data_IF_950673199898
#
_entry.id   IF_950673199898
#
_cell.length_a   1.000
_cell.length_b   1.000
_cell.length_c   1.000
_cell.angle_alpha   90.00
_cell.angle_beta   90.00
_cell.angle_gamma   90.00
#
_symmetry.space_group_name_H-M   'P 1'
#
loop_
_entity.id
_entity.type
_entity.pdbx_description
1 polymer ?
#
# COMPACT_ATOMS: atom_id res chain seq x y z
N UNK A 1 24.23 -52.48 2.79
CA UNK A 1 24.21 -51.11 1.71
C UNK A 1 22.95 -50.50 0.95
N UNK A 2 22.26 -51.19 -0.51
CA UNK A 2 21.10 -50.67 -0.44
C UNK A 2 19.56 -50.57 0.63
N UNK A 3 19.64 -51.81 1.49
CA UNK A 3 18.63 -51.62 2.94
C UNK A 3 18.92 -50.59 3.21
N UNK A 4 20.41 -49.93 3.88
CA UNK A 4 20.33 -48.71 4.69
C UNK A 4 19.93 -47.52 3.90
N UNK A 5 20.54 -47.69 2.49
CA UNK A 5 19.98 -46.11 2.10
C UNK A 5 18.61 -45.78 1.85
N UNK A 6 17.85 -47.19 1.32
CA UNK A 6 16.27 -47.30 1.80
C UNK A 6 15.79 -46.64 3.02
N UNK A 7 16.41 -47.06 4.39
CA UNK A 7 15.90 -46.66 5.71
C UNK A 7 16.18 -45.37 5.63
N UNK A 8 17.90 -45.22 5.69
CA UNK A 8 18.20 -43.53 5.84
C UNK A 8 16.66 -42.54 4.48
N UNK A 9 17.00 -42.88 3.58
CA UNK A 9 15.93 -42.62 2.56
C UNK A 9 14.36 -41.81 3.71
N UNK A 10 14.28 -43.59 4.09
CA UNK A 10 12.59 -43.27 4.23
C UNK A 10 12.60 -42.48 5.62
N UNK A 11 13.45 -42.13 6.40
CA UNK A 11 13.60 -41.09 7.64
C UNK A 11 13.49 -40.36 7.20
N UNK A 12 14.55 -39.47 6.44
CA UNK A 12 14.64 -38.40 5.82
C UNK A 12 13.52 -37.55 5.24
N UNK A 13 12.57 -38.39 4.45
CA UNK A 13 11.17 -37.86 3.77
C UNK A 13 10.17 -38.17 4.83
N UNK A 14 10.19 -39.27 5.92
CA UNK A 14 9.21 -38.85 7.21
C UNK A 14 9.63 -37.55 7.88
N UNK A 15 10.91 -37.30 8.13
CA UNK A 15 11.33 -35.98 8.76
C UNK A 15 11.00 -34.86 8.50
N UNK A 16 11.02 -34.96 6.55
CA UNK A 16 10.70 -33.95 6.44
C UNK A 16 9.70 -33.35 6.16
N UNK A 17 8.80 -34.47 5.92
CA UNK A 17 7.30 -34.26 6.36
C UNK A 17 6.60 -33.75 7.53
N UNK A 18 7.72 -34.44 8.49
CA UNK A 18 6.73 -33.85 10.08
C UNK A 18 6.93 -32.26 9.76
N UNK A 19 8.54 -32.02 9.17
CA UNK A 19 8.77 -29.96 9.57
C UNK A 19 8.16 -29.51 8.54
N UNK A 20 8.23 -30.14 7.31
CA UNK A 20 7.19 -28.93 6.33
C UNK A 20 5.48 -28.82 5.96
N UNK A 21 5.16 -29.97 6.45
CA UNK A 21 3.75 -30.39 6.53
C UNK A 21 3.22 -29.57 7.28
N UNK A 22 3.45 -28.67 8.62
CA UNK A 22 2.95 -27.48 8.98
C UNK A 22 3.11 -26.46 8.60
N UNK A 23 4.39 -26.69 7.93
CA UNK A 23 4.33 -24.74 7.49
C UNK A 23 3.20 -24.33 6.36
N UNK A 24 3.43 -25.42 5.39
CA UNK A 24 2.17 -25.43 4.22
C UNK A 24 0.61 -25.59 4.76
N UNK A 25 0.59 -26.23 5.67
CA UNK A 25 -0.66 -26.80 6.39
C UNK A 25 -1.46 -25.29 7.05
N UNK A 26 -0.30 -24.74 7.61
CA UNK A 26 -1.01 -23.63 8.81
C UNK A 26 -0.72 -22.45 7.57
N UNK A 27 0.27 -22.22 6.97
CA UNK A 27 0.83 -21.07 6.10
C UNK A 27 0.39 -20.01 6.62
N UNK A 28 0.84 -19.76 7.26
CA UNK A 28 0.62 -17.93 8.63
C UNK A 28 0.40 -16.76 7.55
N UNK A 29 1.59 -16.70 6.12
CA UNK A 29 1.81 -16.13 5.08
C UNK A 29 0.68 -15.81 4.04
N UNK A 30 -0.26 -16.88 4.02
CA UNK A 30 -0.95 -17.47 3.03
C UNK A 30 -0.32 -17.58 1.51
N UNK A 31 1.15 -17.44 1.50
CA UNK A 31 1.60 -17.83 0.40
C UNK A 31 1.37 -19.59 -0.48
N UNK A 32 1.00 -19.80 0.30
CA UNK A 32 0.73 -21.56 -0.20
C UNK A 32 -0.66 -21.78 -0.57
N UNK A 33 -1.53 -20.97 0.12
CA UNK A 33 -3.40 -20.85 0.01
C UNK A 33 -3.50 -19.62 -0.65
N UNK A 34 -2.76 -18.97 -1.92
CA UNK A 34 -2.87 -17.69 -2.00
C UNK A 34 -4.29 -17.18 -2.96
N UNK A 35 -5.03 -18.85 -3.54
CA UNK A 35 -5.87 -18.56 -4.29
C UNK A 35 -7.50 -18.83 -3.23
N UNK A 36 -7.19 -18.98 -1.84
CA UNK A 36 -8.13 -19.30 -1.09
C UNK A 36 -7.32 -19.05 0.79
N UNK A 37 -7.34 -17.18 0.17
CA UNK A 37 -6.65 -17.06 1.88
C UNK A 37 -7.48 -16.77 2.97
N UNK A 38 -6.67 -17.11 3.75
CA UNK A 38 -7.23 -16.93 5.18
C UNK A 38 -6.98 -15.78 6.22
N UNK A 39 -8.36 -15.57 6.26
CA UNK A 39 -8.37 -13.71 7.17
C UNK A 39 -7.99 -14.78 8.84
N UNK A 40 -7.16 -14.91 9.19
CA UNK A 40 -6.20 -14.86 10.72
C UNK A 40 -5.50 -13.39 10.95
N UNK A 41 -4.89 -13.58 12.24
CA UNK A 41 -4.37 -12.67 12.92
C UNK A 41 -3.04 -12.06 12.30
N UNK A 42 -2.27 -13.24 11.61
CA UNK A 42 -1.13 -12.74 10.98
C UNK A 42 -1.35 -12.27 10.04
N UNK A 43 -0.88 -11.03 9.62
CA UNK A 43 -0.44 -10.45 8.03
C UNK A 43 0.22 -11.16 7.06
N UNK A 44 -1.03 -11.66 5.74
CA UNK A 44 0.02 -12.07 4.71
C UNK A 44 0.81 -11.33 3.74
N UNK A 45 1.52 -12.34 3.01
CA UNK A 45 2.14 -11.60 2.21
C UNK A 45 1.31 -11.09 1.21
N UNK A 46 0.80 -9.80 0.91
CA UNK A 46 -0.04 -9.15 0.26
C UNK A 46 0.50 -8.89 -1.38
N UNK A 47 2.03 -8.80 -1.09
CA UNK A 47 2.32 -8.09 -2.70
C UNK A 47 2.77 -9.88 -3.34
N UNK A 48 2.91 -10.44 -2.65
CA UNK A 48 3.12 -11.82 -3.80
C UNK A 48 1.24 -12.46 -3.82
N UNK A 49 0.72 -12.37 -3.05
CA UNK A 49 -0.69 -13.15 -2.99
C UNK A 49 -1.50 -12.17 -4.37
N UNK A 50 -1.18 -11.00 -4.11
CA UNK A 50 -2.18 -9.63 -5.08
C UNK A 50 -1.46 -9.80 -6.47
N UNK A 51 -0.32 -10.14 -6.37
CA UNK A 51 0.41 -9.46 -7.59
C UNK A 51 0.46 -11.40 -8.25
N UNK A 52 0.29 -12.46 -7.50
CA UNK A 52 -0.16 -13.50 -8.36
C UNK A 52 -1.34 -13.92 -8.44
N UNK A 53 -2.07 -13.55 -7.71
CA UNK A 53 -3.92 -13.04 -7.71
C UNK A 53 -3.87 -12.53 -9.32
N UNK A 54 -3.67 -11.48 -9.56
CA UNK A 54 -3.93 -11.22 -10.65
C UNK A 54 -3.20 -11.37 -12.50
N UNK A 55 -1.99 -11.22 -11.87
CA UNK A 55 -1.47 -12.48 -12.94
C UNK A 55 -2.06 -14.16 -13.36
N UNK A 56 -2.94 -14.42 -12.78
CA UNK A 56 -3.34 -15.57 -12.83
C UNK A 56 -4.98 -15.01 -13.51
N UNK A 57 -5.10 -13.88 -13.43
CA UNK A 57 -6.90 -13.59 -14.10
C UNK A 57 -6.29 -12.01 -14.55
N UNK A 58 -5.68 -11.73 -15.83
CA UNK A 58 -4.87 -10.65 -16.09
C UNK A 58 -6.12 -10.05 -16.67
N UNK A 59 -7.03 -10.08 -16.94
CA UNK A 59 -8.34 -9.65 -17.94
C UNK A 59 -9.56 -9.19 -16.69
N UNK A 60 -9.22 -9.75 -15.44
CA UNK A 60 -10.59 -9.12 -14.35
C UNK A 60 -10.57 -7.57 -13.81
N UNK A 61 -9.52 -7.47 -13.93
CA UNK A 61 -8.79 -5.64 -13.36
C UNK A 61 -8.35 -5.12 -14.72
N UNK A 62 -8.55 -3.65 -14.16
CA UNK A 62 -7.58 -2.79 -15.76
C UNK A 62 -7.33 -1.12 -15.00
N UNK A 63 -8.00 -1.09 -13.38
CA UNK A 63 -7.68 -0.27 -12.94
C UNK A 63 -7.02 -0.36 -11.56
N UNK A 64 -5.79 0.26 -11.09
CA UNK A 64 -5.41 -0.42 -9.57
C UNK A 64 -4.89 1.11 -9.04
N UNK A 65 -4.58 0.61 -7.52
CA UNK A 65 -4.39 1.50 -6.56
C UNK A 65 -3.15 0.93 -6.09
N UNK A 66 -1.93 2.11 -6.14
CA UNK A 66 -0.69 1.35 -5.74
C UNK A 66 0.09 2.19 -4.44
N UNK A 67 0.76 1.80 -4.09
CA UNK A 67 1.17 2.30 -2.70
C UNK A 67 1.40 1.97 -1.46
N UNK A 68 1.80 2.25 -0.42
CA UNK A 68 1.82 1.97 0.74
C UNK A 68 -0.04 1.73 1.56
N UNK A 69 0.65 1.32 2.43
CA UNK A 69 -0.85 0.82 3.58
C UNK A 69 -1.56 2.17 3.85
N UNK A 70 -1.23 3.75 3.95
CA UNK A 70 -1.66 4.89 3.96
C UNK A 70 -2.76 4.70 2.25
N UNK A 71 -2.25 4.92 1.30
CA UNK A 71 -3.35 4.75 0.45
C UNK A 71 -4.79 3.87 0.09
N UNK A 72 -4.12 2.27 0.89
CA UNK A 72 -4.68 1.30 0.82
C UNK A 72 -6.49 1.96 1.39
N UNK A 73 -6.94 2.78 2.00
CA UNK A 73 -7.80 3.17 2.78
C UNK A 73 -8.82 4.30 1.73
N UNK A 74 -8.63 4.15 0.61
CA UNK A 74 -9.55 4.28 -0.64
C UNK A 74 -9.96 3.81 -0.71
N UNK A 75 -11.78 3.65 -0.74
CA UNK A 75 -12.24 2.05 -0.84
C UNK A 75 -12.45 1.98 -2.83
N UNK A 76 -11.88 1.04 -2.96
CA UNK A 76 -11.94 1.20 -4.70
C UNK A 76 -13.51 0.71 -5.28
N UNK A 77 -14.38 -0.01 -4.52
CA UNK A 77 -15.67 -0.08 -4.70
C UNK A 77 -16.31 1.47 -4.94
N UNK A 78 -15.92 2.46 -4.61
CA UNK A 78 -16.50 3.81 -4.89
C UNK A 78 -15.79 4.29 -5.96
N UNK A 79 -14.58 4.10 -5.83
CA UNK A 79 -14.23 4.94 -7.55
C UNK A 79 -14.78 5.19 -8.71
N UNK A 80 -14.64 5.77 -9.73
CA UNK A 80 -15.34 5.92 -10.92
C UNK A 80 -15.34 4.61 -11.75
N UNK A 81 -16.52 4.10 -11.96
CA UNK A 81 -16.80 2.09 -12.70
C UNK A 81 -16.44 2.88 -14.41
N UNK A 82 -15.94 4.44 -14.81
CA UNK A 82 -15.97 4.45 -16.41
C UNK A 82 -15.15 5.49 -16.13
N UNK A 83 -14.18 5.90 -17.18
CA UNK A 83 -13.37 7.03 -17.64
C UNK A 83 -13.17 7.35 -19.19
N UNK A 84 -13.34 8.33 -19.55
CA UNK A 84 -12.92 8.62 -21.07
C UNK A 84 -13.72 7.10 -22.09
N UNK A 85 -14.82 7.09 -21.66
CA UNK A 85 -15.44 5.66 -22.18
C UNK A 85 -15.20 4.05 -22.08
N UNK A 86 -14.05 4.37 -21.15
CA UNK A 86 -13.34 2.61 -20.92
C UNK A 86 -14.29 2.42 -19.35
N UNK A 87 -14.59 1.48 -19.67
CA UNK A 87 -14.99 0.60 -18.05
C UNK A 87 -13.79 0.23 -17.58
N UNK A 88 -14.07 0.95 -15.87
CA UNK A 88 -12.61 0.56 -15.07
C UNK A 88 -13.14 -0.34 -14.03
N UNK A 89 -12.43 -1.51 -13.41
CA UNK A 89 -12.57 -2.76 -12.72
C UNK A 89 -11.15 -2.30 -11.89
N UNK A 90 -11.69 -1.59 -10.66
CA UNK A 90 -10.33 -1.75 -9.15
C UNK A 90 -10.45 -2.74 -8.77
N UNK A 91 -8.88 -2.76 -8.48
CA UNK A 91 -7.94 -3.51 -7.30
C UNK A 91 -6.86 -2.70 -6.86
N UNK A 92 -7.14 -2.99 -5.51
CA UNK A 92 -6.28 -2.86 -4.58
C UNK A 92 -4.79 -3.43 -4.24
N UNK A 93 -3.33 -2.89 -4.71
CA UNK A 93 -2.54 -3.08 -4.66
C UNK A 93 -1.65 -3.04 -3.46
N UNK A 94 -2.48 -2.12 -2.85
CA UNK A 94 -1.59 -1.69 -1.60
C UNK A 94 -1.18 -2.87 -0.73
N UNK A 95 0.25 -2.60 0.27
CA UNK A 95 0.31 -3.35 1.07
C UNK A 95 1.44 -2.88 1.93
N UNK A 96 1.47 -3.41 3.01
CA UNK A 96 2.12 -2.87 4.64
C UNK A 96 3.83 -2.10 4.07
N UNK A 97 4.06 -0.57 3.98
CA UNK A 97 4.66 -0.10 3.63
C UNK A 97 5.25 -0.11 1.94
N UNK A 98 4.69 -0.52 1.41
CA UNK A 98 4.51 -0.26 -0.14
C UNK A 98 5.36 0.71 -0.68
N UNK A 99 6.78 0.40 -1.22
CA UNK A 99 7.30 1.01 -1.82
C UNK A 99 7.20 1.64 -3.63
N UNK A 100 7.34 2.96 -4.14
CA UNK A 100 7.57 3.18 -4.93
C UNK A 100 8.37 1.87 -6.39
N UNK A 101 9.51 1.66 -5.63
CA UNK A 101 10.57 0.21 -6.66
C UNK A 101 9.71 -0.78 -6.88
N UNK A 102 8.81 -0.93 -5.99
CA UNK A 102 8.19 -2.69 -5.70
C UNK A 102 7.42 -2.20 -6.26
N UNK A 103 6.38 -0.98 -7.00
CA UNK A 103 5.10 -1.08 -7.59
C UNK A 103 5.49 -0.88 -9.24
N UNK A 104 6.83 -0.26 -9.22
CA UNK A 104 7.43 0.01 -10.56
C UNK A 104 7.51 -1.18 -10.82
N UNK A 105 8.09 -2.45 -10.43
CA UNK A 105 8.29 -3.97 -11.01
C UNK A 105 7.06 -4.40 -11.14
N UNK A 106 6.16 -4.44 -9.79
CA UNK A 106 4.73 -5.06 -9.92
C UNK A 106 4.44 -4.58 -10.89
N UNK A 107 4.41 -3.24 -11.71
CA UNK A 107 3.68 -2.37 -13.56
C UNK A 107 4.36 -3.65 -14.69
N UNK A 108 5.68 -3.32 -14.38
CA UNK A 108 6.20 -3.95 -15.33
C UNK A 108 5.93 -5.62 -15.43
N UNK A 109 5.80 -6.42 -14.32
CA UNK A 109 5.58 -7.70 -14.23
C UNK A 109 3.95 -7.39 -14.77
N UNK A 110 2.96 -6.85 -14.74
CA UNK A 110 1.71 -7.11 -15.23
C UNK A 110 1.91 -7.12 -16.76
N UNK A 111 2.72 -5.88 -16.83
CA UNK A 111 2.69 -5.73 -18.57
C UNK A 111 3.22 -6.63 -19.51
N UNK A 112 4.36 -7.36 -18.69
CA UNK A 112 5.04 -8.43 -19.40
C UNK A 112 4.33 -9.80 -19.53
N UNK A 113 2.88 -9.93 -18.45
CA UNK A 113 1.98 -11.29 -18.08
C UNK A 113 0.80 -10.50 -18.73
N UNK A 114 0.63 -9.45 -19.64
CA UNK A 114 -0.57 -9.40 -20.24
C UNK A 114 -1.57 -8.83 -19.53
N UNK A 115 -1.38 -8.41 -18.60
CA UNK A 115 -2.32 -8.05 -17.63
C UNK A 115 -3.06 -6.52 -18.28
N UNK A 116 -4.18 -6.43 -17.94
CA UNK A 116 -4.75 -5.32 -18.59
C UNK A 116 -4.30 -3.93 -17.88
N UNK A 117 -4.11 -2.79 -17.85
CA UNK A 117 -3.45 -1.30 -17.11
C UNK A 117 -4.27 -0.22 -17.94
N UNK A 118 -5.38 0.41 -17.61
CA UNK A 118 -5.76 1.47 -18.03
C UNK A 118 -5.57 2.34 -17.23
N UNK A 119 -5.58 2.24 -15.92
CA UNK A 119 -5.54 3.56 -15.35
C UNK A 119 -4.80 2.87 -13.33
N UNK A 120 -4.09 3.65 -12.66
CA UNK A 120 -3.26 3.49 -12.01
C UNK A 120 -3.63 4.97 -11.01
N UNK A 121 -3.69 4.60 -9.71
CA UNK A 121 -3.86 5.72 -9.04
C UNK A 121 -2.52 5.19 -7.74
N UNK A 122 -1.53 6.06 -7.57
CA UNK A 122 0.13 5.74 -6.85
C UNK A 122 -0.14 6.69 -6.02
N UNK A 123 -0.20 6.49 -4.90
CA UNK A 123 -0.12 7.52 -3.45
C UNK A 123 1.41 6.98 -2.95
N UNK A 124 2.19 8.35 -2.51
CA UNK A 124 3.66 8.39 -2.28
C UNK A 124 3.00 9.09 -0.98
N UNK A 125 4.50 9.01 -0.10
CA UNK A 125 4.21 9.28 1.18
C UNK A 125 5.89 9.31 1.91
N UNK A 126 6.06 9.89 3.08
CA UNK A 126 7.13 10.37 3.79
C UNK A 126 8.12 8.93 3.83
N UNK A 127 7.59 7.86 3.57
CA UNK A 127 7.93 6.29 3.51
C UNK A 127 8.68 6.05 2.50
N UNK A 128 8.08 6.49 1.43
CA UNK A 128 8.89 6.01 0.10
C UNK A 128 10.19 7.01 0.05
N UNK A 129 10.75 8.08 1.18
CA UNK A 129 12.21 8.98 1.09
C UNK A 129 13.06 7.90 2.02
N UNK A 130 12.27 7.39 2.79
CA UNK A 130 13.56 6.52 3.41
C UNK A 130 13.63 4.64 3.26
N UNK A 131 12.77 4.27 2.76
CA UNK A 131 12.90 2.81 2.62
C UNK A 131 12.93 2.75 1.51
N UNK A 132 14.57 1.05 1.42
CA UNK A 132 14.51 0.66 -0.31
C UNK A 132 13.87 -0.67 -0.61
N UNK A 133 13.74 -1.17 -1.47
CA UNK A 133 13.37 -2.56 -1.51
C UNK A 133 14.12 -3.58 -1.16
N UNK A 134 15.58 -3.67 -0.94
CA UNK A 134 16.63 -4.54 -0.29
C UNK A 134 15.61 -4.64 1.19
N UNK A 135 15.36 -4.12 1.88
CA UNK A 135 14.75 -4.30 3.35
C UNK A 135 13.68 -4.97 3.35
N UNK A 136 13.09 -4.92 2.43
CA UNK A 136 11.85 -5.99 2.26
C UNK A 136 12.33 -7.44 1.76
N UNK A 137 13.06 -7.79 1.10
CA UNK A 137 13.68 -9.04 0.42
C UNK A 137 14.00 -10.10 1.54
N UNK A 138 13.96 -9.44 2.64
CA UNK A 138 14.36 -10.82 3.93
C UNK A 138 12.95 -10.27 4.81
N UNK A 139 11.85 -9.88 4.65
CA UNK A 139 10.83 -9.88 5.27
C UNK A 139 9.17 -10.23 4.66
N UNK A 140 9.03 -11.63 5.63
CA UNK A 140 8.23 -12.34 5.03
C UNK A 140 6.50 -12.17 4.95
N UNK A 141 6.44 -10.66 5.26
CA UNK A 141 5.09 -10.16 4.97
C UNK A 141 5.60 -9.21 3.83
N UNK A 142 6.77 -8.83 3.40
CA UNK A 142 7.05 -7.74 2.43
C UNK A 142 7.25 -8.41 1.43
N UNK A 143 8.18 -9.49 1.35
CA UNK A 143 8.80 -10.05 0.34
C UNK A 143 8.54 -9.97 -0.95
N UNK A 144 9.17 -9.20 -1.94
CA UNK A 144 8.21 -8.55 -2.99
C UNK A 144 8.11 -10.10 -4.42
N UNK A 145 7.35 -10.31 -4.74
CA UNK A 145 6.68 -11.28 -5.80
C UNK A 145 7.34 -11.47 -6.99
N UNK A 146 8.75 -10.60 -7.16
CA UNK A 146 9.93 -10.94 -8.24
C UNK A 146 10.77 -11.68 -7.38
N UNK A 147 11.03 -11.59 -6.37
CA UNK A 147 11.84 -12.58 -6.07
C UNK A 147 11.42 -14.25 -6.59
N UNK A 148 10.20 -14.43 -6.35
CA UNK A 148 9.45 -15.52 -6.72
C UNK A 148 9.59 -15.98 -8.23
N UNK A 149 9.56 -15.06 -8.88
CA UNK A 149 9.82 -14.82 -10.41
C UNK A 149 11.12 -15.38 -10.39
N UNK A 150 12.04 -14.36 -10.04
CA UNK A 150 13.75 -14.96 -10.20
C UNK A 150 13.86 -15.84 -10.07
N UNK A 151 13.57 -16.79 -9.05
CA UNK A 151 14.01 -17.68 -8.04
C UNK A 151 13.22 -18.55 -6.68
N UNK A 152 12.25 -19.25 -7.43
CA UNK A 152 11.32 -19.60 -6.57
C UNK A 152 11.97 -20.37 -5.15
N UNK A 153 12.79 -21.21 -4.84
CA UNK A 153 13.34 -21.52 -4.45
C UNK A 153 13.99 -20.84 -3.34
N UNK A 154 14.82 -19.51 -3.74
CA UNK A 154 14.90 -18.37 -2.49
C UNK A 154 13.89 -17.71 -2.09
N UNK A 155 12.84 -17.54 -2.35
CA UNK A 155 11.90 -17.30 -2.28
C UNK A 155 10.90 -18.00 -0.84
N UNK A 156 10.86 -19.00 -1.49
CA UNK A 156 10.12 -19.97 -0.28
C UNK A 156 11.37 -20.60 1.20
N UNK A 157 12.47 -20.41 0.72
CA UNK A 157 13.22 -21.18 1.41
C UNK A 157 13.21 -20.19 3.16
N UNK A 158 12.91 -18.85 3.26
CA UNK A 158 12.89 -18.09 4.19
C UNK A 158 11.34 -18.51 5.49
N UNK A 159 10.61 -18.95 4.52
CA UNK A 159 9.11 -19.39 4.94
C UNK A 159 9.32 -20.69 5.27
N UNK A 160 10.16 -21.85 4.62
CA UNK A 160 10.31 -23.21 5.38
C UNK A 160 10.99 -23.17 6.42
N UNK A 161 11.48 -21.67 6.48
CA UNK A 161 12.33 -21.95 8.17
C UNK A 161 11.54 -21.19 9.32
N UNK A 162 9.91 -20.63 8.97
CA UNK A 162 9.33 -20.30 9.62
C UNK A 162 8.05 -20.91 10.28
N UNK A 163 8.41 -21.59 11.70
CA UNK A 163 7.15 -22.16 12.41
C UNK A 163 6.20 -21.83 12.12
N UNK A 164 4.82 -21.85 12.50
CA UNK A 164 3.76 -20.93 13.25
C UNK A 164 3.70 -21.14 14.32
N UNK A 165 3.38 -19.93 15.03
CA UNK A 165 3.14 -19.79 16.73
C UNK A 165 1.86 -20.99 16.60
N UNK A 166 1.90 -21.15 17.81
CA UNK A 166 0.46 -21.94 18.45
C UNK A 166 -0.58 -21.03 18.49
N UNK A 167 -0.72 -19.87 18.48
CA UNK A 167 -2.55 -18.94 17.88
C UNK A 167 -2.54 -19.10 16.85
N UNK A 168 -1.33 -19.41 15.69
CA UNK A 168 -2.08 -19.36 14.47
C UNK A 168 -2.34 -20.94 14.19
N UNK A 169 -2.10 -21.77 14.72
CA UNK A 169 -2.03 -23.06 14.86
C UNK A 169 -4.01 -23.62 15.46
N UNK A 170 -4.52 -22.64 16.33
CA UNK A 170 -5.21 -22.22 16.98
C UNK A 170 -5.87 -22.05 15.85
N UNK A 171 -5.89 -20.98 15.81
CA UNK A 171 -6.61 -20.12 14.65
C UNK A 171 -7.19 -20.98 13.05
N UNK A 172 -6.05 -21.32 12.38
CA UNK A 172 -6.44 -22.34 11.33
C UNK A 172 -7.09 -23.27 12.00
N UNK A 173 -7.17 -24.40 12.79
CA UNK A 173 -7.81 -25.25 13.21
C UNK A 173 -9.22 -24.98 13.51
N UNK A 174 -9.72 -23.56 13.74
CA UNK A 174 -11.06 -23.07 14.25
C UNK A 174 -11.44 -22.60 12.86
N UNK A 175 -10.61 -22.15 12.86
CA UNK A 175 -11.01 -21.26 10.88
C UNK A 175 -12.60 -21.92 10.39
N UNK A 176 -13.39 -20.86 10.55
CA UNK A 176 -14.36 -21.13 9.64
C UNK A 176 -14.68 -19.93 8.09
N UNK A 177 -14.41 -20.69 6.81
CA UNK A 177 -14.46 -19.88 5.96
C UNK A 177 -15.72 -19.02 5.52
N UNK A 178 -17.04 -19.99 6.02
CA UNK A 178 -18.31 -19.45 6.03
C UNK A 178 -18.53 -17.95 6.72
N UNK A 179 -17.65 -17.85 7.87
CA UNK A 179 -17.73 -16.00 8.46
C UNK A 179 -16.68 -15.26 7.65
N UNK A 180 -16.08 -15.61 6.81
CA UNK A 180 -15.48 -14.61 6.32
C UNK A 180 -15.95 -14.78 4.75
N UNK A 181 -16.81 -15.00 4.02
CA UNK A 181 -17.51 -15.12 2.98
C UNK A 181 -17.18 -13.19 2.82
N UNK A 182 -17.53 -12.34 3.40
CA UNK A 182 -17.45 -10.81 3.09
C UNK A 182 -15.98 -10.45 2.89
N UNK A 183 -15.11 -10.87 3.70
CA UNK A 183 -13.76 -10.68 3.23
C UNK A 183 -12.88 -11.43 2.10
N UNK A 184 -13.72 -12.60 1.70
CA UNK A 184 -13.02 -13.17 0.82
C UNK A 184 -13.61 -12.64 -0.18
N UNK A 185 -14.72 -11.78 -0.38
CA UNK A 185 -15.61 -11.04 -1.83
C UNK A 185 -14.65 -9.86 -1.58
N UNK A 186 -14.60 -9.31 -0.46
CA UNK A 186 -13.61 -7.79 -0.81
C UNK A 186 -12.25 -7.99 -1.17
N UNK A 187 -11.66 -9.58 -0.53
CA UNK A 187 -9.94 -9.53 -1.26
C UNK A 187 -10.27 -9.43 -2.54
N UNK A 188 -10.56 -11.08 -3.08
CA UNK A 188 -10.96 -11.02 -4.70
C UNK A 188 -11.72 -10.39 -5.49
N UNK A 189 -12.38 -9.32 -5.48
CA UNK A 189 -13.32 -8.45 -6.04
C UNK A 189 -13.03 -7.30 -6.12
N UNK A 190 -12.16 -6.90 -4.55
CA UNK A 190 -11.48 -5.30 -4.73
C UNK A 190 -9.72 -4.95 -3.99
N UNK A 191 -9.10 -5.85 -3.89
CA UNK A 191 -7.79 -6.60 -3.05
C UNK A 191 -7.95 -5.43 -1.91
N UNK A 192 -9.17 -5.49 -1.02
CA UNK A 192 -9.05 -5.47 0.38
C UNK A 192 -8.92 -6.45 1.43
N UNK A 193 -7.92 -6.44 2.14
CA UNK A 193 -8.16 -7.47 3.01
C UNK A 193 -8.92 -7.10 4.34
N UNK A 194 -9.43 -6.06 4.57
CA UNK A 194 -10.34 -5.93 5.88
C UNK A 194 -11.00 -5.40 5.74
N UNK A 195 -12.35 -5.71 5.32
CA UNK A 195 -13.42 -5.40 5.74
C UNK A 195 -14.25 -4.21 6.22
N UNK A 196 -13.44 -4.58 7.50
CA UNK A 196 -13.94 -3.88 9.04
C UNK A 196 -14.25 -2.52 9.22
N UNK A 197 -13.66 -1.87 7.93
CA UNK A 197 -13.48 0.24 7.64
C UNK A 197 -14.36 0.81 7.95
N UNK A 198 -14.35 0.92 9.63
CA UNK A 198 -15.34 1.91 10.04
C UNK A 198 -15.08 3.61 9.19
N UNK A 199 -16.37 4.09 8.35
CA UNK A 199 -16.49 5.50 8.09
C UNK A 199 -17.22 6.35 9.50
N UNK A 200 -17.32 5.99 10.27
CA UNK A 200 -18.05 6.64 11.60
C UNK A 200 -16.65 7.81 12.22
N UNK A 201 -16.97 8.77 12.39
CA UNK A 201 -15.76 9.85 13.29
C UNK A 201 -16.69 9.91 14.55
N UNK A 202 -17.83 8.88 15.31
CA UNK A 202 -18.14 8.80 16.41
C UNK A 202 -17.18 8.19 17.35
N UNK A 203 -16.33 9.42 17.84
CA UNK A 203 -15.09 8.83 18.40
C UNK A 203 -14.20 10.03 19.32
N UNK A 204 -14.26 9.92 20.23
CA UNK A 204 -13.69 10.70 20.66
C UNK A 204 -12.17 11.62 20.55
N UNK A 205 -11.81 12.77 20.34
CA UNK A 205 -10.58 13.56 19.62
C UNK A 205 -9.23 13.15 20.51
N UNK A 206 -8.50 12.46 20.23
CA UNK A 206 -7.00 11.82 21.30
C UNK A 206 -6.33 12.76 20.46
N UNK A 207 -4.76 12.59 20.68
CA UNK A 207 -3.09 13.06 20.01
C UNK A 207 -2.65 12.11 20.11
N UNK A 208 -2.25 11.61 18.72
CA UNK A 208 -1.35 10.25 18.15
C UNK A 208 0.43 11.14 18.21
N UNK A 209 1.39 9.89 19.21
CA UNK A 209 2.47 10.54 18.62
C UNK A 209 2.90 10.46 17.15
N UNK A 210 4.32 11.14 16.74
CA UNK A 210 4.70 10.63 15.48
C UNK A 210 5.14 9.28 15.19
N UNK A 211 4.62 8.68 14.07
CA UNK A 211 4.90 7.59 13.54
C UNK A 211 6.32 7.62 13.01
N UNK A 212 7.14 8.35 13.58
CA UNK A 212 8.92 8.52 13.22
C UNK A 212 9.39 8.66 14.39
N UNK A 213 8.85 8.63 15.63
CA UNK A 213 9.26 8.54 17.09
C UNK A 213 10.43 7.66 17.16
N UNK A 214 11.14 7.82 17.41
CA UNK A 214 12.83 7.41 18.37
C UNK A 214 13.05 6.62 17.06
N UNK A 215 12.98 6.64 15.79
CA UNK A 215 13.87 6.31 14.47
C UNK A 215 14.71 6.96 13.62
N UNK A 216 15.81 6.76 13.34
CA UNK A 216 16.66 7.37 12.58
C UNK A 216 16.18 6.81 11.04
N UNK A 217 16.17 7.97 10.37
CA UNK A 217 15.93 7.78 8.85
C UNK A 217 17.05 7.98 7.95
N UNK A 218 17.22 7.46 7.10
CA UNK A 218 18.28 7.70 5.80
C UNK A 218 17.16 8.32 4.96
N UNK A 219 17.36 8.94 4.11
CA UNK A 219 16.66 9.57 2.85
C UNK A 219 17.72 8.61 1.76
N UNK A 220 16.38 8.17 0.93
CA UNK A 220 17.13 7.67 -0.38
C UNK A 220 16.57 7.90 -1.95
N UNK A 221 16.73 8.38 -2.74
CA UNK A 221 16.57 8.36 -4.10
C UNK A 221 15.34 7.63 -4.56
N UNK A 222 14.53 7.42 -4.14
CA UNK A 222 13.48 6.68 -4.13
C UNK A 222 12.06 7.85 -5.22
N UNK A 223 12.56 8.86 -5.00
CA UNK A 223 11.72 9.81 -6.26
C UNK A 223 12.02 9.38 -7.99
N UNK A 224 13.55 8.76 -7.73
CA UNK A 224 13.56 8.03 -9.09
C UNK A 224 12.55 7.45 -10.04
N UNK A 225 12.42 6.27 -8.76
CA UNK A 225 11.31 4.84 -8.96
C UNK A 225 9.65 5.35 -9.80
N UNK A 226 9.62 6.66 -8.39
CA UNK A 226 7.98 7.90 -8.86
C UNK A 226 8.18 8.01 -10.32
N UNK A 227 9.34 8.74 -10.96
CA UNK A 227 9.59 9.38 -12.37
C UNK A 227 9.78 8.19 -13.26
N UNK A 228 10.52 7.08 -13.00
CA UNK A 228 10.32 5.61 -13.90
C UNK A 228 8.94 5.51 -14.00
N UNK A 229 7.90 5.58 -12.70
CA UNK A 229 6.46 4.61 -12.74
C UNK A 229 5.69 6.01 -13.93
N UNK A 230 6.12 7.01 -13.88
CA UNK A 230 5.25 8.10 -14.67
C UNK A 230 6.20 7.94 -16.13
N UNK A 231 7.13 8.05 -16.25
CA UNK A 231 7.33 7.65 -17.54
C UNK A 231 6.90 6.26 -18.49
N UNK A 232 6.84 5.01 -17.54
CA UNK A 232 6.21 4.13 -17.87
C UNK A 232 4.65 4.22 -18.37
N UNK A 233 3.54 4.92 -17.41
CA UNK A 233 1.89 4.48 -17.91
C UNK A 233 2.49 5.87 -18.76
N UNK A 234 2.79 7.28 -19.06
CA UNK A 234 3.26 7.95 -20.18
C UNK A 234 2.98 6.79 -21.53
N UNK A 235 4.73 6.34 -21.61
CA UNK A 235 4.20 5.19 -22.66
C UNK A 235 4.03 4.09 -22.80
N UNK A 236 2.59 3.75 -22.02
CA UNK A 236 2.29 2.60 -22.23
C UNK A 236 1.01 3.40 -22.43
N UNK A 237 0.61 4.54 -22.33
CA UNK A 237 -0.61 5.11 -22.66
C UNK A 237 -1.62 4.93 -21.21
N UNK A 238 -1.24 4.78 -20.01
CA UNK A 238 -2.15 4.08 -18.72
C UNK A 238 -2.22 5.63 -18.45
N UNK A 239 -3.41 5.85 -18.12
CA UNK A 239 -3.92 7.18 -17.07
C UNK A 239 -3.05 6.71 -15.64
N UNK A 240 -2.38 8.05 -15.39
CA UNK A 240 -1.66 7.88 -13.71
C UNK A 240 -2.56 8.69 -13.25
N UNK A 241 -3.14 8.73 -12.07
CA UNK A 241 -3.05 9.87 -11.00
C UNK A 241 -1.61 9.55 -9.73
N UNK A 242 -1.01 10.56 -9.61
CA UNK A 242 0.21 10.50 -9.07
C UNK A 242 -0.39 11.36 -7.69
N UNK A 243 0.09 10.88 -6.04
CA UNK A 243 -0.68 11.54 -5.34
C UNK A 243 -0.30 11.55 -3.95
N UNK A 244 0.28 12.68 -3.11
CA UNK A 244 0.48 12.57 -1.78
C UNK A 244 -0.32 12.10 -0.85
N UNK A 245 -0.15 11.12 0.07
CA UNK A 245 -1.27 10.30 1.51
C UNK A 245 -1.23 11.78 2.20
N UNK A 246 -2.87 12.00 2.73
CA UNK A 246 -3.07 12.57 3.90
C UNK A 246 -2.58 12.18 5.27
N UNK A 247 -1.45 12.92 6.09
CA UNK A 247 -0.46 12.47 6.71
C UNK A 247 -0.68 13.15 8.08
N UNK A 248 -1.14 12.00 9.36
CA UNK A 248 -1.65 12.96 10.68
C UNK A 248 -0.60 14.09 11.13
N UNK A 249 -0.82 14.95 11.89
CA UNK A 249 -0.02 16.33 11.75
C UNK A 249 1.37 16.07 12.63
N UNK A 250 1.30 15.37 14.00
CA UNK A 250 2.69 15.12 14.65
C UNK A 250 3.96 14.48 13.56
N UNK A 251 3.24 13.15 12.91
CA UNK A 251 4.18 12.51 11.89
C UNK A 251 4.57 13.67 10.24
N UNK A 252 3.58 14.74 10.21
CA UNK A 252 3.73 14.99 9.34
C UNK A 252 5.15 16.68 9.29
N UNK A 253 5.02 16.91 10.71
CA UNK A 253 5.87 18.25 11.03
C UNK A 253 7.12 17.08 10.84
N UNK A 254 7.15 15.54 11.60
CA UNK A 254 8.58 15.27 11.85
C UNK A 254 8.81 14.77 9.75
N UNK A 255 8.44 14.52 9.30
CA UNK A 255 8.72 14.41 7.99
C UNK A 255 9.26 15.86 7.24
N UNK A 256 8.82 16.77 7.57
CA UNK A 256 9.04 18.13 7.10
C UNK A 256 10.71 18.84 7.86
N UNK A 257 10.59 18.02 8.63
CA UNK A 257 11.92 18.48 9.48
C UNK A 257 12.98 17.49 8.98
N UNK A 258 12.82 16.31 8.32
CA UNK A 258 13.51 15.34 7.99
C UNK A 258 13.59 15.37 6.37
N UNK A 259 13.25 16.71 5.79
CA UNK A 259 13.94 16.84 4.18
C UNK A 259 12.20 16.18 3.35
N UNK A 260 11.41 16.36 3.97
CA UNK A 260 9.79 15.69 2.91
C UNK A 260 9.90 16.77 1.79
N UNK A 261 9.79 18.51 2.30
CA UNK A 261 9.45 19.47 1.50
C UNK A 261 10.61 19.15 0.38
N UNK A 262 11.58 19.16 0.36
CA UNK A 262 12.63 18.92 -1.01
C UNK A 262 12.43 17.56 -1.51
N UNK A 263 11.73 16.13 -0.89
CA UNK A 263 11.55 15.34 -1.88
C UNK A 263 10.50 15.76 -2.56
N UNK A 264 9.88 16.49 -2.56
CA UNK A 264 8.25 16.87 -2.78
C UNK A 264 9.13 17.42 -4.15
N UNK A 265 9.79 18.71 -3.53
CA UNK A 265 10.81 19.22 -5.03
C UNK A 265 11.19 18.23 -5.70
N UNK A 266 11.74 17.32 -5.66
CA UNK A 266 12.40 16.42 -6.55
C UNK A 266 11.62 16.00 -7.30
N UNK A 267 10.46 15.28 -6.80
CA UNK A 267 9.00 14.60 -7.33
C UNK A 267 8.35 15.67 -9.32
N UNK A 268 8.69 16.69 -8.10
CA UNK A 268 7.54 18.00 -8.97
C UNK A 268 8.57 17.96 -10.33
N UNK A 269 9.86 18.10 -10.01
CA UNK A 269 10.23 18.55 -11.65
C UNK A 269 10.41 17.95 -12.87
N UNK A 270 9.80 16.28 -12.62
CA UNK A 270 9.48 15.74 -13.62
C UNK A 270 8.16 15.00 -13.66
N UNK A 271 6.78 15.02 -12.63
CA UNK A 271 5.90 14.73 -12.35
C UNK A 271 4.88 15.21 -12.01
N UNK A 272 3.51 15.72 -12.21
CA UNK A 272 2.64 16.12 -11.99
C UNK A 272 1.72 15.41 -10.91
N UNK A 273 1.98 15.67 -9.91
CA UNK A 273 0.55 14.99 -8.44
C UNK A 273 -0.18 15.63 -7.77
N UNK A 274 -0.95 15.41 -7.14
CA UNK A 274 -1.90 16.01 -5.81
C UNK A 274 -1.26 16.08 -4.59
N UNK A 275 -1.36 17.05 -3.71
CA UNK A 275 -0.95 17.13 -2.54
C UNK A 275 -1.64 17.34 -1.81
N UNK A 276 -2.32 15.95 -0.95
CA UNK A 276 -2.59 16.23 0.47
C UNK A 276 -2.13 16.20 1.38
N UNK A 277 -0.54 16.15 1.63
CA UNK A 277 -0.21 16.26 2.93
C UNK A 277 -0.18 17.95 3.23
N UNK A 278 -0.34 18.61 3.75
CA UNK A 278 -0.58 19.90 4.11
C UNK A 278 -0.68 20.03 5.39
N UNK A 279 -1.06 21.00 6.47
CA UNK A 279 -1.17 21.45 7.91
C UNK A 279 -2.78 22.08 7.80
N UNK A 280 -3.64 21.27 7.58
CA UNK A 280 -5.58 21.47 7.66
C UNK A 280 -6.35 21.05 8.53
N UNK A 281 -7.48 21.51 8.87
CA UNK A 281 -8.16 20.52 9.67
C UNK A 281 -8.28 18.97 9.69
N UNK A 282 -8.59 18.41 8.88
CA UNK A 282 -8.33 16.51 8.65
C UNK A 282 -6.84 16.45 9.32
N UNK A 283 -5.61 17.19 8.91
CA UNK A 283 -4.18 16.47 9.12
C UNK A 283 -4.37 16.51 11.23
N UNK A 284 -5.30 17.86 11.18
CA UNK A 284 -5.09 17.68 13.14
C UNK A 284 -6.33 17.13 13.27
N UNK A 285 -7.41 16.50 12.91
CA UNK A 285 -8.24 15.65 13.90
C UNK A 285 -8.23 14.35 14.19
N UNK A 286 -7.77 13.71 14.89
CA UNK A 286 -7.47 12.58 15.13
C UNK A 286 -8.70 11.32 14.56
N UNK A 287 -10.27 12.17 14.74
CA UNK A 287 -11.05 11.18 14.33
C UNK A 287 -10.96 10.69 12.88
N UNK A 288 -10.20 11.48 12.05
CA UNK A 288 -9.57 10.80 10.63
C UNK A 288 -8.76 9.74 10.51
N UNK A 289 -7.98 9.51 11.89
CA UNK A 289 -6.43 8.63 12.07
C UNK A 289 -7.02 7.50 13.00
N UNK A 290 -6.29 6.22 12.41
CA UNK A 290 -6.27 5.01 13.33
C UNK A 290 -5.21 5.03 14.38
N UNK A 291 -4.36 6.23 14.03
CA UNK A 291 -3.00 6.69 14.80
C UNK A 291 -2.13 7.52 13.97
N UNK A 292 -0.69 7.76 14.26
CA UNK A 292 -0.30 9.04 13.99
C UNK A 292 0.20 8.35 12.38
N UNK A 293 0.28 7.27 11.47
CA UNK A 293 0.71 7.22 10.56
C UNK A 293 -0.65 6.93 9.34
N UNK A 294 -1.78 5.91 9.36
CA UNK A 294 -3.09 6.07 9.20
C UNK A 294 -3.97 6.29 8.80
N UNK A 295 -4.90 6.97 8.00
CA UNK A 295 -6.10 7.83 7.93
C UNK A 295 -7.19 6.81 7.80
N UNK A 296 -8.25 7.05 8.37
CA UNK A 296 -9.65 6.19 8.17
C UNK A 296 -10.04 6.69 6.67
N UNK A 297 -11.14 5.34 6.40
CA UNK A 297 -11.43 5.31 5.11
C UNK A 297 -12.57 6.44 5.21
N UNK A 298 -13.16 7.48 5.98
CA UNK A 298 -13.68 8.73 6.09
C UNK A 298 -12.66 9.37 5.28
N UNK A 299 -11.64 9.71 5.54
CA UNK A 299 -10.70 10.57 5.02
C UNK A 299 -10.02 10.20 3.13
N UNK A 300 -10.30 8.92 3.02
CA UNK A 300 -10.26 8.26 2.12
C UNK A 300 -11.05 8.75 1.09
N UNK A 301 -12.80 8.80 1.42
CA UNK A 301 -13.48 9.44 0.85
C UNK A 301 -13.45 10.75 0.45
N UNK A 302 -13.25 12.04 1.03
CA UNK A 302 -12.37 13.12 0.96
C UNK A 302 -11.61 13.21 -0.32
N UNK A 303 -10.24 12.00 -0.20
CA UNK A 303 -9.41 12.19 -0.84
C UNK A 303 -9.81 12.01 -2.65
N UNK A 304 -11.25 10.67 -2.49
CA UNK A 304 -11.55 10.59 -3.39
C UNK A 304 -12.88 11.26 -4.25
N UNK A 305 -13.21 12.30 -3.51
CA UNK A 305 -13.98 13.36 -3.88
C UNK A 305 -12.92 14.62 -4.74
N UNK A 306 -11.76 14.64 -4.14
CA UNK A 306 -11.16 15.53 -4.38
C UNK A 306 -10.65 15.46 -6.16
N UNK A 307 -10.34 14.58 -6.26
CA UNK A 307 -9.70 13.67 -7.59
C UNK A 307 -11.09 13.21 -8.79
N UNK A 308 -11.98 13.14 -7.95
CA UNK A 308 -12.85 12.95 -9.11
C UNK A 308 -15.03 13.72 -9.07
N UNK A 309 -14.54 14.47 -7.73
CA UNK A 309 -15.88 15.27 -8.20
C UNK A 309 -15.64 16.19 -8.45
N UNK A 310 -16.81 17.58 -8.40
CA UNK A 310 -17.10 18.44 -9.21
C UNK A 310 -16.14 19.65 -8.76
N UNK A 311 -16.20 20.69 -9.69
CA UNK A 311 -15.15 22.05 -8.78
C UNK A 311 -15.81 22.10 -7.85
N UNK A 312 -17.41 22.38 -7.14
CA UNK A 312 -18.08 22.98 -6.12
C UNK A 312 -17.66 21.92 -5.16
N UNK A 313 -18.00 20.81 -5.44
CA UNK A 313 -17.50 19.45 -4.41
C UNK A 313 -15.72 19.81 -4.06
N UNK A 314 -15.63 19.81 -4.38
CA UNK A 314 -13.55 20.35 -4.64
C UNK A 314 -13.54 21.55 -3.37
N UNK A 315 -13.70 22.38 -3.74
CA UNK A 315 -13.90 23.95 -3.58
C UNK A 315 -14.93 23.76 -1.93
N UNK A 316 -15.95 22.99 -1.42
CA UNK A 316 -16.20 22.89 -0.27
C UNK A 316 -15.87 22.30 0.80
N UNK A 317 -14.64 21.11 -0.26
CA UNK A 317 -13.70 20.48 1.22
C UNK A 317 -13.07 21.42 1.21
N UNK A 318 -11.98 22.12 0.63
CA UNK A 318 -10.72 22.83 0.87
C UNK A 318 -11.24 23.71 1.65
N UNK A 319 -12.60 24.41 1.41
CA UNK A 319 -13.43 25.29 2.32
C UNK A 319 -13.32 24.40 3.96
N UNK A 320 -13.74 23.45 4.00
CA UNK A 320 -13.63 22.53 5.47
C UNK A 320 -12.55 22.52 5.94
N UNK A 321 -11.65 22.02 5.04
CA UNK A 321 -10.18 21.75 5.50
C UNK A 321 -9.35 22.82 6.12
N UNK A 322 -9.84 24.57 5.70
CA UNK A 322 -9.32 25.60 6.47
C UNK A 322 -8.17 25.73 4.80
N UNK A 323 -8.03 25.27 4.17
CA UNK A 323 -6.31 25.05 3.67
C UNK A 323 -7.31 24.69 1.65
N UNK A 324 -6.86 25.66 1.21
CA UNK A 324 -6.55 26.09 -0.29
C UNK A 324 -5.94 24.97 -0.71
N UNK A 325 -4.32 24.62 -0.33
CA UNK A 325 -3.74 23.96 -0.94
C UNK A 325 -3.95 22.40 -0.88
N UNK A 326 -5.05 21.95 0.25
CA UNK A 326 -5.60 20.61 0.25
C UNK A 326 -5.72 20.02 -1.08
N UNK A 327 -5.06 19.00 -1.66
CA UNK A 327 -5.47 18.32 -2.67
C UNK A 327 -5.41 18.62 -4.10
N UNK A 328 -4.30 19.87 -4.12
CA UNK A 328 -4.22 21.09 -5.24
C UNK A 328 -2.99 19.85 -6.43
N UNK A 329 -3.11 20.32 -7.89
CA UNK A 329 -2.27 19.62 -8.60
C UNK A 329 -0.81 20.36 -8.36
N UNK A 330 0.06 19.64 -8.46
CA UNK A 330 1.49 20.37 -8.18
C UNK A 330 2.18 19.84 -9.24
N UNK A 331 3.29 21.22 -9.98
CA UNK A 331 3.98 20.34 -11.20
C UNK A 331 5.29 21.43 -10.72
N UNK A 332 6.21 21.23 -11.84
CA UNK A 332 7.57 22.39 -11.77
C UNK A 332 7.03 23.44 -11.40
N UNK A 333 6.12 23.96 -12.25
CA UNK A 333 5.77 25.48 -12.05
C UNK A 333 5.33 25.96 -10.79
N UNK A 334 4.41 25.19 -10.13
CA UNK A 334 3.87 25.72 -9.30
C UNK A 334 4.80 25.17 -7.61
N UNK A 335 5.46 23.95 -8.03
CA UNK A 335 6.22 23.42 -6.58
C UNK A 335 7.03 24.37 -5.93
N UNK A 336 7.39 25.32 -5.83
CA UNK A 336 8.40 26.46 -5.04
C UNK A 336 7.18 27.81 -4.28
N UNK A 337 6.50 27.77 -5.22
CA UNK A 337 5.37 28.54 -4.46
C UNK A 337 4.39 27.63 -3.62
N UNK A 338 4.18 26.59 -3.91
CA UNK A 338 3.27 25.72 -2.97
C UNK A 338 3.93 25.41 -1.46
N UNK A 339 5.80 25.27 -1.99
CA UNK A 339 6.21 24.54 -0.72
C UNK A 339 6.25 26.05 -0.04
N UNK A 340 6.62 27.05 0.27
CA UNK A 340 6.65 28.29 0.48
C UNK A 340 5.72 28.56 1.37
N UNK A 341 4.44 28.20 0.71
CA UNK A 341 3.13 28.22 1.64
C UNK A 341 2.67 27.24 2.80
N UNK A 342 3.53 26.46 2.53
CA UNK A 342 3.37 25.14 3.54
C UNK A 342 4.20 25.57 4.29
N UNK A 343 5.69 25.78 4.01
CA UNK A 343 6.49 26.78 5.07
C UNK A 343 6.07 27.59 5.99
N UNK A 344 5.30 28.38 5.73
CA UNK A 344 4.23 29.44 6.03
C UNK A 344 3.22 28.90 7.37
N UNK A 345 2.47 27.68 6.61
CA UNK A 345 1.64 26.97 7.52
C UNK A 345 2.37 26.36 8.66
N UNK A 346 3.56 25.75 8.44
CA UNK A 346 4.89 25.10 9.88
C UNK A 346 4.68 26.30 10.53
N UNK A 347 5.08 27.34 9.94
CA UNK A 347 5.56 28.25 11.56
C UNK A 347 4.43 28.76 12.08
N UNK A 348 3.30 29.05 11.19
CA UNK A 348 2.04 29.35 12.02
C UNK A 348 1.92 28.54 13.46
N UNK A 349 1.62 27.42 12.61
CA UNK A 349 1.44 26.06 13.43
C UNK A 349 2.38 26.31 14.91
N UNK A 350 3.65 26.53 14.78
CA UNK A 350 4.71 26.56 15.89
C UNK A 350 4.52 27.69 16.61
N UNK A 351 3.56 28.60 16.31
CA UNK A 351 3.37 29.66 17.30
C UNK A 351 2.00 29.83 18.23
N UNK A 352 1.51 28.57 17.63
CA UNK A 352 0.09 28.71 18.37
C UNK A 352 0.15 27.42 19.29
#
# INVERSE_FOLDING_TARGET
>A
MRKFLLRCSILVSVVSLICVFPIIHYDTFNIFHWNNIRFISAEPNKNFVKTKYIIRNPNKFNAYILGSSRIGNIPPALLPSQKDGKKLHWYNMTYSQGLPSEHLLTLETFLKNGVSIDMVILGFDDIAMYSSIEEHYNQLVRMPYQVFEKNAMAFFKPYFMSLPAVSIIKEVTTYDPSEHKADHNSFYDFGVYQNNLSYSLDMEAQTFPSAHQGVTYTQIDSYKDIEEIYKLCKEKNIHLILLTNPIYVTTYIDSIQDGYLDFLRKVAQNCDFYNFSTLNNYCQDSRYYFEGSHYRPALGLIVEKVLFGTEDEQNEIRKKAGDELFGVKVNSENIDFIISELEKQLQKYKKE
#
